data_IF_011999448520
#
_entry.id   IF_011999448520
#
_cell.length_a   1.000
_cell.length_b   1.000
_cell.length_c   1.000
_cell.angle_alpha   90.00
_cell.angle_beta   90.00
_cell.angle_gamma   90.00
#
_symmetry.space_group_name_H-M   'P 1'
#
loop_
_entity.id
_entity.type
_entity.pdbx_description
1 polymer ?
#
# COMPACT_ATOMS: atom_id res chain seq x y z
N UNK A 1 -19.16 -19.57 -4.01
CA UNK A 1 -17.75 -18.83 -4.86
C UNK A 1 -17.59 -19.72 -6.14
N UNK A 2 -17.66 -18.51 -6.90
CA UNK A 2 -17.29 -19.60 -8.33
C UNK A 2 -15.75 -19.37 -8.26
N UNK A 3 -15.09 -19.86 -8.80
CA UNK A 3 -13.49 -19.97 -8.95
C UNK A 3 -12.52 -18.24 -8.97
N UNK A 4 -13.39 -17.59 -9.77
CA UNK A 4 -13.36 -16.76 -9.94
C UNK A 4 -13.08 -15.29 -9.07
N UNK A 5 -14.21 -15.11 -8.81
CA UNK A 5 -14.58 -14.94 -7.13
C UNK A 5 -13.33 -14.73 -6.45
N UNK A 6 -13.01 -16.45 -6.32
CA UNK A 6 -11.66 -17.12 -5.18
C UNK A 6 -10.97 -15.72 -5.89
N UNK A 7 -10.00 -16.03 -7.30
CA UNK A 7 -9.15 -15.81 -7.67
C UNK A 7 -8.51 -14.36 -7.46
N UNK A 8 -9.64 -13.58 -7.63
CA UNK A 8 -9.91 -11.66 -7.33
C UNK A 8 -9.96 -11.63 -6.08
N UNK A 9 -10.40 -12.51 -5.41
CA UNK A 9 -10.03 -12.07 -3.46
C UNK A 9 -8.73 -12.53 -3.08
N UNK A 10 -8.49 -13.71 -3.74
CA UNK A 10 -6.63 -13.88 -3.10
C UNK A 10 -5.94 -12.56 -3.66
N UNK A 11 -6.11 -12.61 -4.98
CA UNK A 11 -5.03 -11.61 -5.66
C UNK A 11 -5.14 -10.41 -4.73
N UNK A 12 -6.58 -9.87 -4.36
CA UNK A 12 -7.25 -8.40 -3.59
C UNK A 12 -6.70 -8.57 -1.89
N UNK A 13 -6.43 -9.98 -1.37
CA UNK A 13 -5.60 -10.00 -0.16
C UNK A 13 -3.81 -9.74 -0.90
N UNK A 14 -3.20 -9.99 -1.66
CA UNK A 14 -2.22 -9.95 -1.94
C UNK A 14 -1.68 -8.22 -2.23
N UNK A 15 -2.42 -7.80 -2.91
CA UNK A 15 -2.66 -6.71 -3.04
C UNK A 15 -3.00 -5.97 -1.88
N UNK A 16 -3.71 -6.16 -0.77
CA UNK A 16 -3.49 -5.60 0.78
C UNK A 16 -2.23 -5.56 1.37
N UNK A 17 -1.50 -7.22 1.15
CA UNK A 17 -0.30 -6.89 1.90
C UNK A 17 0.34 -6.30 1.79
N UNK A 18 0.70 -6.45 -0.09
CA UNK A 18 1.37 -5.36 -0.41
C UNK A 18 1.32 -3.86 -0.02
N UNK A 19 -0.05 -3.32 0.25
CA UNK A 19 -0.63 -2.36 0.68
C UNK A 19 0.13 -1.76 1.88
N UNK A 20 0.57 -2.88 3.09
CA UNK A 20 0.57 -2.64 4.50
C UNK A 20 2.36 -2.16 4.48
N UNK A 21 2.68 -3.49 3.64
CA UNK A 21 4.12 -3.91 3.95
C UNK A 21 4.89 -2.90 3.07
N UNK A 22 4.53 -2.14 2.05
CA UNK A 22 4.34 -0.96 1.08
C UNK A 22 4.46 0.61 1.76
N UNK A 23 3.11 0.26 2.51
CA UNK A 23 3.33 1.88 3.75
C UNK A 23 4.56 2.06 4.53
N UNK A 24 4.72 0.32 5.42
CA UNK A 24 5.75 0.57 6.07
C UNK A 24 6.86 1.00 5.51
N UNK A 25 7.52 0.90 4.66
CA UNK A 25 8.74 0.88 3.65
C UNK A 25 8.76 2.33 3.24
N UNK A 26 7.64 3.12 2.73
CA UNK A 26 7.41 3.84 2.03
C UNK A 26 7.96 5.11 2.78
N UNK A 27 6.85 5.12 3.83
CA UNK A 27 6.68 5.93 4.62
C UNK A 27 7.38 6.25 5.87
N UNK A 28 8.31 5.42 6.20
CA UNK A 28 9.79 4.86 6.66
C UNK A 28 10.82 6.13 6.10
N UNK A 29 10.97 5.72 4.40
CA UNK A 29 11.37 6.83 3.87
C UNK A 29 11.52 8.19 3.70
N UNK A 30 10.37 8.57 3.94
CA UNK A 30 9.38 9.97 3.75
C UNK A 30 9.95 10.53 5.24
N UNK A 31 9.75 9.53 6.08
CA UNK A 31 10.11 10.02 7.82
C UNK A 31 11.28 9.93 7.99
N UNK A 32 12.19 9.43 7.71
CA UNK A 32 13.80 9.24 7.33
C UNK A 32 14.35 10.54 6.61
N UNK A 33 13.47 11.43 5.59
CA UNK A 33 14.35 12.73 4.90
C UNK A 33 13.70 13.56 5.50
N UNK A 34 12.48 14.04 6.26
CA UNK A 34 12.10 14.65 7.51
C UNK A 34 12.34 14.66 8.61
N UNK A 35 12.87 13.72 9.26
CA UNK A 35 13.80 13.43 9.75
C UNK A 35 15.11 14.40 10.21
N UNK A 36 15.95 13.86 8.73
CA UNK A 36 17.51 14.54 8.53
C UNK A 36 17.39 16.10 8.00
N UNK A 37 16.21 16.54 7.63
CA UNK A 37 15.80 17.82 7.11
C UNK A 37 15.66 18.58 8.48
N UNK A 38 14.66 18.15 9.37
CA UNK A 38 14.59 18.59 11.01
C UNK A 38 15.88 18.48 11.47
N UNK A 39 16.91 18.10 11.44
CA UNK A 39 18.25 17.84 11.84
C UNK A 39 17.93 17.38 13.43
N UNK A 40 16.67 16.25 13.43
CA UNK A 40 16.32 15.52 14.28
C UNK A 40 17.04 13.73 14.22
N UNK A 41 18.35 13.33 13.18
CA UNK A 41 18.76 12.47 12.77
C UNK A 41 19.09 11.30 13.61
N UNK A 42 19.77 11.97 14.63
CA UNK A 42 20.52 11.27 15.72
C UNK A 42 18.97 10.25 16.70
N UNK A 43 17.85 10.41 16.72
CA UNK A 43 16.84 10.08 17.15
C UNK A 43 16.11 8.81 16.36
N UNK A 44 16.36 9.11 15.29
CA UNK A 44 15.06 8.20 14.47
C UNK A 44 15.71 7.34 13.30
N UNK A 45 17.25 7.77 12.70
CA UNK A 45 17.87 6.93 11.71
C UNK A 45 18.26 5.72 11.74
N UNK A 46 18.89 5.22 13.42
CA UNK A 46 18.69 4.04 13.94
C UNK A 46 18.01 3.25 14.00
N UNK A 47 16.84 3.79 14.58
CA UNK A 47 15.54 3.02 14.20
C UNK A 47 15.19 2.85 13.15
N UNK A 48 14.93 3.83 11.92
CA UNK A 48 14.30 3.40 10.87
C UNK A 48 15.14 2.84 9.99
N UNK A 49 16.27 2.99 9.74
CA UNK A 49 18.04 2.17 8.78
C UNK A 49 17.83 0.58 9.51
N UNK A 50 17.52 0.03 10.65
CA UNK A 50 17.95 -1.04 10.91
C UNK A 50 16.53 -1.68 10.51
N UNK A 51 15.62 -1.58 9.92
CA UNK A 51 14.09 -1.95 9.25
C UNK A 51 14.05 -2.16 7.61
N UNK A 52 14.81 -1.16 6.94
CA UNK A 52 14.55 -1.01 6.02
C UNK A 52 14.84 -2.10 4.95
N UNK A 53 15.71 -2.63 4.85
CA UNK A 53 16.23 -3.43 3.65
C UNK A 53 15.45 -4.84 4.09
N UNK A 54 15.07 -5.78 4.83
CA UNK A 54 14.69 -6.74 4.67
C UNK A 54 12.86 -6.49 4.41
N UNK A 55 12.09 -5.41 4.29
CA UNK A 55 10.96 -5.47 3.89
C UNK A 55 10.86 -4.68 2.46
N UNK A 56 11.82 -3.73 2.28
CA UNK A 56 11.92 -4.05 0.43
C UNK A 56 11.52 -5.09 -0.35
N UNK A 57 12.45 -6.26 0.13
CA UNK A 57 12.39 -7.33 -0.76
C UNK A 57 11.09 -7.94 -0.63
N UNK A 58 10.45 -7.86 0.51
CA UNK A 58 9.21 -8.45 0.61
C UNK A 58 7.97 -7.74 -0.15
N UNK A 59 7.98 -6.30 -0.19
CA UNK A 59 6.88 -5.72 -0.66
C UNK A 59 7.34 -6.46 -2.23
N UNK A 60 8.26 -6.18 -3.12
CA UNK A 60 8.33 -6.80 -4.43
C UNK A 60 7.60 -8.15 -4.50
N UNK A 61 7.78 -8.81 -3.52
CA UNK A 61 7.36 -10.04 -3.84
C UNK A 61 6.13 -9.90 -3.85
N UNK A 62 5.15 -9.58 -3.29
CA UNK A 62 3.72 -8.63 -2.99
C UNK A 62 3.20 -8.30 -4.50
N UNK A 63 3.83 -7.55 -4.85
CA UNK A 63 3.89 -6.82 -6.05
C UNK A 63 3.75 -7.33 -6.89
N UNK A 64 4.73 -8.64 -7.46
CA UNK A 64 5.15 -9.69 -8.20
C UNK A 64 4.21 -10.52 -8.94
N UNK A 65 3.97 -11.17 -6.96
CA UNK A 65 2.55 -11.99 -7.01
C UNK A 65 1.53 -11.83 -7.59
N UNK A 66 0.78 -10.36 -7.68
CA UNK A 66 -0.70 -9.88 -7.75
C UNK A 66 -0.60 -9.93 -8.89
N UNK A 67 0.47 -8.86 -9.81
CA UNK A 67 0.56 -8.32 -10.80
C UNK A 67 0.69 -9.88 -12.43
N UNK A 68 1.85 -10.94 -11.70
CA UNK A 68 1.42 -11.70 -12.69
C UNK A 68 0.28 -12.97 -12.05
N UNK A 69 -0.56 -12.87 -10.75
CA UNK A 69 -1.94 -13.29 -10.96
C UNK A 69 -2.90 -12.45 -11.66
N UNK A 70 -3.12 -11.29 -11.66
CA UNK A 70 -4.17 -10.77 -12.38
C UNK A 70 -4.16 -11.55 -13.63
N UNK A 71 -2.49 -10.91 -14.47
CA UNK A 71 -2.95 -11.30 -16.02
C UNK A 71 -2.78 -12.92 -16.01
N UNK A 72 -2.62 -14.00 -14.82
CA UNK A 72 -2.89 -15.25 -15.22
C UNK A 72 -4.14 -15.47 -15.43
N UNK A 73 -5.15 -14.64 -14.24
CA UNK A 73 -6.49 -15.20 -13.99
C UNK A 73 -7.52 -14.53 -15.33
N UNK A 74 -6.82 -13.34 -15.95
CA UNK A 74 -7.83 -12.14 -16.48
C UNK A 74 -7.06 -11.47 -17.52
N UNK A 75 -6.87 -12.48 -18.60
CA UNK A 75 -5.74 -12.08 -19.56
C UNK A 75 -5.99 -10.62 -20.50
N UNK A 76 -7.56 -10.52 -20.43
CA UNK A 76 -8.42 -9.25 -20.64
C UNK A 76 -7.39 -8.11 -20.05
N UNK A 77 -7.01 -8.16 -18.91
CA UNK A 77 -6.41 -6.95 -17.80
C UNK A 77 -5.29 -6.82 -18.87
N UNK A 78 -4.08 -7.90 -19.16
CA UNK A 78 -2.83 -7.53 -19.91
C UNK A 78 -2.80 -6.59 -21.19
N UNK A 79 -3.92 -7.10 -21.91
CA UNK A 79 -4.35 -6.23 -23.14
C UNK A 79 -4.84 -4.42 -22.78
N UNK A 80 -5.87 -4.36 -21.78
CA UNK A 80 -6.27 -3.20 -21.59
C UNK A 80 -5.52 -2.20 -20.83
N UNK A 81 -4.83 -2.81 -19.53
CA UNK A 81 -3.90 -1.92 -18.88
C UNK A 81 -2.29 -1.92 -19.40
N UNK A 82 -1.74 -3.01 -20.20
CA UNK A 82 -0.57 -3.65 -20.20
C UNK A 82 -0.97 -2.09 -21.67
N UNK A 83 -1.75 -1.55 -22.43
CA UNK A 83 -1.77 -0.64 -23.25
C UNK A 83 -2.13 0.71 -23.05
N UNK A 84 -2.95 0.71 -21.98
CA UNK A 84 -3.27 2.09 -21.36
C UNK A 84 -1.94 2.87 -20.40
N UNK A 85 -1.61 1.58 -19.66
CA UNK A 85 -0.75 2.69 -18.03
C UNK A 85 0.97 1.78 -19.17
N UNK A 86 1.19 2.49 -19.79
CA UNK A 86 3.19 2.30 -20.89
C UNK A 86 3.57 3.13 -19.38
N UNK A 87 2.53 4.50 -19.50
CA UNK A 87 3.43 5.68 -19.00
C UNK A 87 3.55 5.88 -17.28
N UNK A 88 2.69 5.15 -17.22
CA UNK A 88 2.67 5.27 -15.15
C UNK A 88 3.40 3.92 -14.96
N UNK A 89 3.34 2.91 -15.81
CA UNK A 89 4.17 1.78 -15.32
C UNK A 89 5.69 1.91 -14.93
N UNK A 90 5.78 2.80 -16.18
CA UNK A 90 7.11 2.94 -16.50
C UNK A 90 7.93 3.81 -15.48
N UNK A 91 6.82 4.92 -14.99
CA UNK A 91 7.57 5.64 -13.84
C UNK A 91 7.59 5.13 -12.74
N UNK A 92 6.76 4.07 -12.58
CA UNK A 92 6.88 3.24 -11.31
C UNK A 92 8.15 2.50 -11.47
N UNK A 93 8.22 2.12 -12.45
CA UNK A 93 9.44 1.02 -12.84
C UNK A 93 11.01 1.56 -12.03
N UNK A 94 10.92 2.73 -13.17
CA UNK A 94 12.36 3.63 -12.73
C UNK A 94 12.26 4.56 -11.28
N UNK A 95 10.68 4.52 -10.41
CA UNK A 95 10.96 4.88 -8.94
C UNK A 95 11.24 3.82 -8.26
N UNK A 96 10.95 2.55 -8.53
CA UNK A 96 11.47 1.69 -8.01
C UNK A 96 13.04 0.84 -8.33
N UNK A 97 13.75 1.21 -9.34
CA UNK A 97 15.34 1.15 -9.83
C UNK A 97 15.99 2.33 -9.11
N UNK A 98 14.99 3.28 -9.14
CA UNK A 98 16.30 4.20 -8.12
C UNK A 98 16.17 4.05 -6.61
N UNK A 99 15.13 3.18 -6.25
CA UNK A 99 14.73 3.17 -4.58
C UNK A 99 15.78 1.75 -4.50
N UNK A 100 15.58 0.98 -5.95
CA UNK A 100 16.62 -0.43 -5.28
C UNK A 100 18.11 -0.38 -4.99
N UNK A 101 18.53 0.94 -6.18
CA UNK A 101 19.88 1.38 -6.26
C UNK A 101 20.17 1.79 -5.18
N UNK A 102 19.51 2.86 -4.32
CA UNK A 102 19.67 3.56 -3.08
C UNK A 102 19.82 2.35 -1.77
N UNK A 103 19.11 1.19 -2.01
CA UNK A 103 19.11 0.06 -0.98
C UNK A 103 20.43 -0.33 -1.38
N UNK A 104 21.01 -1.09 -2.45
CA UNK A 104 22.43 -1.57 -2.80
C UNK A 104 23.40 -0.96 -2.23
N UNK A 105 23.68 0.49 -2.79
CA UNK A 105 24.30 1.53 -2.78
C UNK A 105 24.50 1.67 -1.27
N UNK A 106 23.53 2.14 -0.19
CA UNK A 106 23.50 2.75 0.98
C UNK A 106 24.42 1.44 1.99
N UNK A 107 24.19 0.26 1.95
CA UNK A 107 24.79 -0.90 2.32
C UNK A 107 26.83 -1.00 1.68
N UNK A 108 27.07 -0.03 1.00
CA UNK A 108 28.37 0.36 0.58
C UNK A 108 28.81 1.95 1.20
N UNK A 109 28.31 2.89 1.32
CA UNK A 109 28.75 3.89 1.96
C UNK A 109 28.45 5.28 1.63
N UNK A 110 26.99 5.04 0.94
CA UNK A 110 26.54 6.28 0.33
C UNK A 110 25.29 7.36 1.02
N UNK A 111 25.60 6.26 2.50
CA UNK A 111 24.17 7.10 3.47
C UNK A 111 24.24 8.26 4.49
N UNK A 112 25.57 8.69 3.95
CA UNK A 112 25.55 10.32 4.18
C UNK A 112 25.14 11.35 3.40
N UNK A 113 25.01 11.38 2.20
CA UNK A 113 24.68 12.09 1.01
C UNK A 113 23.28 12.21 1.13
N UNK A 114 23.02 13.69 1.09
CA UNK A 114 21.13 14.23 1.72
C UNK A 114 20.94 14.39 0.44
N UNK A 115 21.45 14.30 -0.75
CA UNK A 115 20.63 13.62 -2.17
C UNK A 115 19.76 12.56 -2.41
N UNK A 116 20.83 11.12 -1.47
CA UNK A 116 20.50 10.20 -1.64
C UNK A 116 19.25 10.18 -1.15
N UNK A 117 19.36 10.54 0.21
CA UNK A 117 17.82 10.37 1.57
C UNK A 117 16.98 11.74 0.69
N UNK A 118 16.94 12.26 0.19
CA UNK A 118 15.86 13.29 -0.52
C UNK A 118 15.51 11.94 -1.71
N UNK A 119 16.52 11.53 -2.45
CA UNK A 119 15.55 10.62 -3.64
C UNK A 119 14.86 9.48 -2.71
N UNK A 120 14.98 8.79 -1.93
CA UNK A 120 14.93 7.69 -1.06
C UNK A 120 13.13 8.38 -0.46
N UNK A 121 13.07 9.61 -0.15
CA UNK A 121 11.82 10.33 0.25
C UNK A 121 11.11 10.69 -0.62
N UNK A 122 11.14 11.17 -1.69
CA UNK A 122 10.74 11.36 -2.76
C UNK A 122 9.86 10.33 -3.22
N UNK A 123 11.01 9.18 -3.79
CA UNK A 123 9.88 7.75 -4.56
C UNK A 123 9.07 7.53 -3.28
N UNK A 124 9.44 7.37 -1.93
CA UNK A 124 8.35 6.83 -1.21
C UNK A 124 6.91 7.24 -1.14
N UNK A 125 6.86 8.86 -2.15
CA UNK A 125 5.52 9.27 -1.97
C UNK A 125 4.99 9.55 -3.69
N UNK A 126 6.18 9.14 -4.39
CA UNK A 126 5.67 8.99 -6.06
C UNK A 126 5.37 7.77 -6.40
N UNK A 127 5.94 6.72 -5.70
CA UNK A 127 5.39 5.32 -5.89
C UNK A 127 4.15 4.77 -5.76
N UNK A 128 3.31 5.73 -4.66
CA UNK A 128 2.08 5.63 -3.94
C UNK A 128 1.21 6.76 -5.15
N UNK A 129 1.68 7.33 -5.42
CA UNK A 129 0.73 8.47 -6.02
C UNK A 129 0.56 7.89 -8.22
N UNK A 130 2.04 7.38 -8.46
CA UNK A 130 1.85 6.75 -9.74
C UNK A 130 1.13 5.35 -9.60
N UNK A 131 1.37 4.45 -9.01
CA UNK A 131 0.33 3.59 -8.41
C UNK A 131 -1.34 3.96 -8.31
N UNK A 132 -1.33 4.53 -7.73
CA UNK A 132 -3.11 5.22 -7.36
C UNK A 132 -3.40 5.35 -8.26
N UNK A 133 -2.88 5.92 -9.67
CA UNK A 133 -3.80 5.94 -10.59
C UNK A 133 -4.06 4.82 -11.49
N UNK A 134 -4.10 3.84 -11.27
CA UNK A 134 -4.05 2.46 -11.99
C UNK A 134 -5.77 2.50 -11.09
N UNK A 135 -5.51 2.63 -10.30
CA UNK A 135 -7.04 2.04 -9.20
C UNK A 135 -7.77 3.56 -9.47
N UNK A 136 -7.57 4.72 -9.96
CA UNK A 136 -8.23 5.64 -10.90
C UNK A 136 -8.96 4.96 -12.21
N UNK A 137 -7.84 4.45 -12.77
CA UNK A 137 -7.95 4.29 -14.82
C UNK A 137 -9.25 3.04 -14.43
N UNK A 138 -9.27 1.97 -13.11
CA UNK A 138 -10.26 0.88 -13.15
C UNK A 138 -11.31 1.16 -12.51
N UNK A 139 -11.75 2.05 -12.37
CA UNK A 139 -13.40 2.86 -12.45
C UNK A 139 -13.88 3.08 -13.80
N UNK A 140 -13.00 3.46 -14.86
CA UNK A 140 -13.07 4.05 -15.83
C UNK A 140 -13.38 5.22 -16.40
N UNK A 141 -13.50 5.27 -17.56
CA UNK A 141 -13.66 6.94 -18.25
C UNK A 141 -12.34 7.90 -18.68
N UNK A 142 -11.22 6.53 -18.83
CA UNK A 142 -9.85 7.19 -19.32
C UNK A 142 -9.47 6.54 -20.30
N UNK A 143 -9.66 5.32 -20.71
CA UNK A 143 -9.87 4.15 -22.07
C UNK A 143 -10.71 4.27 -22.44
N UNK A 144 -10.59 5.10 -24.07
CA UNK A 144 -11.21 5.30 -25.48
C UNK A 144 -10.89 3.65 -26.27
N UNK A 145 -11.97 2.83 -26.23
CA UNK A 145 -11.64 1.88 -27.12
C UNK A 145 -12.31 2.37 -28.49
N UNK A 146 -11.41 2.41 -30.03
CA UNK A 146 -11.56 2.97 -31.18
C UNK A 146 -11.28 1.52 -32.38
N UNK A 147 -11.86 1.79 -33.31
CA UNK A 147 -11.19 0.95 -34.37
C UNK A 147 -10.21 0.35 -34.37
N UNK A 148 -9.03 1.86 -34.10
CA UNK A 148 -7.48 1.30 -34.38
C UNK A 148 -6.78 1.23 -33.52
N UNK A 149 -7.38 0.45 -31.93
CA UNK A 149 -7.19 0.48 -30.71
C UNK A 149 -7.13 0.68 -29.64
N UNK A 150 -7.27 0.47 -28.53
CA UNK A 150 -7.13 0.99 -26.72
C UNK A 150 -6.23 2.15 -26.95
N UNK A 151 -6.78 3.43 -26.60
CA UNK A 151 -6.45 4.66 -26.60
C UNK A 151 -6.42 5.15 -24.63
N UNK A 152 -5.70 5.90 -24.24
CA UNK A 152 -5.72 5.89 -22.99
C UNK A 152 -5.30 7.72 -22.86
N UNK A 153 -6.25 8.08 -22.34
CA UNK A 153 -6.39 9.89 -22.27
C UNK A 153 -5.44 10.39 -20.74
N UNK A 154 -4.03 10.59 -20.80
CA UNK A 154 -3.66 10.81 -19.73
C UNK A 154 -3.56 12.09 -19.29
N UNK A 155 -4.45 12.84 -19.91
CA UNK A 155 -4.42 14.21 -19.62
C UNK A 155 -5.57 14.49 -18.73
N UNK A 156 -6.68 13.70 -18.98
CA UNK A 156 -7.90 13.54 -17.80
C UNK A 156 -7.60 13.13 -16.73
N UNK A 157 -6.48 12.19 -16.75
CA UNK A 157 -5.72 12.10 -15.10
C UNK A 157 -5.59 13.12 -14.62
N UNK A 158 -5.04 13.80 -14.70
CA UNK A 158 -4.22 15.58 -14.51
C UNK A 158 -5.25 16.66 -13.83
N UNK A 159 -6.38 16.35 -14.54
CA UNK A 159 -7.99 17.97 -14.93
C UNK A 159 -8.77 16.92 -13.52
N UNK A 160 -8.73 15.56 -13.74
CA UNK A 160 -9.75 15.20 -12.87
C UNK A 160 -9.95 15.02 -11.38
N UNK A 161 -10.51 15.38 -11.01
CA UNK A 161 -10.77 16.15 -9.31
C UNK A 161 -10.37 14.69 -8.45
N UNK A 162 -11.29 13.60 -9.32
CA UNK A 162 -11.06 12.18 -8.46
C UNK A 162 -9.73 11.46 -8.02
N UNK A 163 -9.04 11.55 -9.42
CA UNK A 163 -7.68 11.07 -9.89
C UNK A 163 -6.83 11.73 -8.77
N UNK A 164 -6.96 13.10 -8.34
CA UNK A 164 -6.18 13.45 -7.08
C UNK A 164 -6.69 13.46 -5.72
N UNK A 165 -7.99 12.82 -5.95
CA UNK A 165 -8.51 12.58 -4.44
C UNK A 165 -7.66 11.51 -4.18
N UNK A 166 -7.76 10.14 -5.20
CA UNK A 166 -7.29 8.86 -4.85
C UNK A 166 -5.97 9.57 -4.33
N UNK A 167 -4.96 9.96 -5.44
CA UNK A 167 -3.53 9.88 -5.15
C UNK A 167 -3.22 10.81 -3.49
N UNK A 168 -3.95 11.75 -3.17
CA UNK A 168 -3.68 12.43 -1.89
C UNK A 168 -4.10 11.41 -1.01
N UNK A 169 -5.34 10.26 -1.38
CA UNK A 169 -5.80 9.07 -0.30
C UNK A 169 -4.52 8.34 -0.11
N UNK A 170 -3.83 7.59 -0.85
CA UNK A 170 -2.18 7.19 -1.45
C UNK A 170 -1.65 7.50 -0.34
N UNK A 171 -0.99 9.04 -0.85
CA UNK A 171 0.11 9.64 0.07
C UNK A 171 -0.39 9.31 1.71
N UNK A 172 -1.25 10.00 2.30
CA UNK A 172 -1.56 10.19 3.35
C UNK A 172 -2.18 9.08 4.04
N UNK A 173 -2.64 7.76 2.92
CA UNK A 173 -2.88 6.51 3.73
C UNK A 173 -1.05 5.73 4.34
N UNK A 174 -0.49 6.02 3.38
CA UNK A 174 0.68 5.46 3.81
C UNK A 174 1.80 5.80 4.64
N UNK A 175 1.61 7.25 4.45
CA UNK A 175 2.13 8.17 6.00
C UNK A 175 1.49 7.39 7.17
N UNK A 176 0.01 7.22 7.61
CA UNK A 176 -0.79 7.34 8.52
C UNK A 176 -0.28 5.73 9.22
N UNK A 177 -0.25 4.68 8.34
CA UNK A 177 -0.09 3.55 8.42
C UNK A 177 1.42 3.59 8.98
N UNK A 178 2.58 4.08 8.27
CA UNK A 178 3.95 3.90 8.66
C UNK A 178 4.13 4.49 9.63
N UNK A 179 3.58 5.77 10.21
CA UNK A 179 3.66 6.38 11.45
C UNK A 179 2.88 5.72 12.52
N UNK A 180 1.98 4.92 11.98
CA UNK A 180 1.32 4.00 13.55
C UNK A 180 2.17 2.76 13.66
N UNK A 181 2.74 2.27 12.60
CA UNK A 181 4.07 1.33 12.53
C UNK A 181 5.00 1.33 13.67
N UNK A 182 5.38 2.39 13.38
CA UNK A 182 6.93 3.18 13.76
C UNK A 182 6.25 3.24 15.36
N UNK A 183 5.30 3.59 15.25
CA UNK A 183 4.88 4.27 17.14
C UNK A 183 4.49 2.81 17.93
N UNK A 184 4.13 1.80 17.35
CA UNK A 184 3.98 0.80 18.12
C UNK A 184 5.42 0.28 18.26
N UNK A 185 6.80 0.57 17.02
CA UNK A 185 7.93 -0.40 17.25
C UNK A 185 9.00 0.78 18.66
N UNK A 186 8.44 1.92 18.47
CA UNK A 186 9.25 3.02 19.33
C UNK A 186 8.90 2.63 20.55
N UNK A 187 7.50 2.39 20.52
CA UNK A 187 7.02 1.77 22.26
C UNK A 187 7.52 0.50 23.00
N UNK A 188 7.57 -0.14 21.93
CA UNK A 188 8.42 -2.06 21.99
C UNK A 188 10.20 -2.08 22.48
N UNK A 189 10.40 -0.58 21.79
CA UNK A 189 11.87 0.02 21.71
C UNK A 189 12.36 0.82 23.18
N UNK A 190 11.25 1.09 23.98
CA UNK A 190 11.19 2.03 24.87
C UNK A 190 11.57 2.80 24.83
N UNK A 191 12.03 3.10 23.36
CA UNK A 191 12.27 4.87 23.35
C UNK A 191 11.55 5.87 23.39
N UNK A 192 11.30 6.55 24.86
CA UNK A 192 10.33 7.61 24.96
C UNK A 192 10.44 9.08 24.15
N UNK A 193 11.64 8.96 23.77
CA UNK A 193 11.87 10.31 22.52
C UNK A 193 11.36 10.23 21.33
N UNK A 194 11.26 8.92 20.81
CA UNK A 194 10.75 8.83 19.56
C UNK A 194 9.11 8.63 19.77
N UNK A 195 9.23 7.94 20.84
CA UNK A 195 7.63 7.60 20.92
C UNK A 195 6.60 9.03 20.77
N UNK A 196 7.34 9.88 21.88
CA UNK A 196 6.84 11.49 21.85
C UNK A 196 6.32 11.97 20.27
N UNK A 197 7.13 11.53 19.45
CA UNK A 197 7.69 12.46 17.85
C UNK A 197 6.31 11.62 17.02
N UNK A 198 6.76 10.75 17.03
CA UNK A 198 5.50 9.96 15.47
C UNK A 198 4.36 10.21 16.67
N UNK A 199 4.19 10.04 17.82
CA UNK A 199 2.87 9.91 17.91
C UNK A 199 2.17 11.49 17.30
N UNK A 200 2.76 12.26 17.45
CA UNK A 200 2.65 13.38 16.58
C UNK A 200 2.33 13.29 15.32
N UNK A 201 2.76 12.37 14.99
CA UNK A 201 2.96 12.08 12.83
C UNK A 201 1.96 11.64 13.10
N UNK A 202 1.45 10.62 13.72
CA UNK A 202 0.13 9.33 13.93
C UNK A 202 -1.05 9.80 13.92
N UNK A 203 -1.31 11.21 14.78
CA UNK A 203 -2.05 11.71 15.29
C UNK A 203 -1.96 13.01 14.18
N UNK A 204 -1.15 13.74 13.86
CA UNK A 204 -1.12 14.76 12.60
C UNK A 204 -1.83 13.80 11.54
N UNK A 205 -1.60 12.99 10.68
CA UNK A 205 -1.56 12.51 9.35
C UNK A 205 -3.45 11.22 9.88
N UNK A 206 -3.74 11.09 11.29
CA UNK A 206 -5.02 10.52 11.06
C UNK A 206 -6.23 11.33 10.44
N UNK A 207 -5.67 12.74 10.27
CA UNK A 207 -7.24 13.78 9.87
C UNK A 207 -7.13 13.73 8.61
N UNK A 208 -6.11 14.37 7.67
CA UNK A 208 -5.65 14.43 6.38
C UNK A 208 -6.30 12.67 5.86
N UNK A 209 -6.03 11.33 6.75
CA UNK A 209 -6.25 10.59 6.11
C UNK A 209 -8.18 10.40 5.66
N UNK A 210 -9.02 10.65 7.25
CA UNK A 210 -9.98 10.17 6.98
C UNK A 210 -10.78 11.43 5.90
N UNK A 211 -9.90 12.31 6.18
CA UNK A 211 -11.06 13.54 5.01
C UNK A 211 -10.64 13.20 4.02
N UNK A 212 -9.28 13.05 3.36
CA UNK A 212 -9.17 12.25 2.10
C UNK A 212 -10.21 10.79 1.68
N UNK A 213 -9.88 10.24 3.10
CA UNK A 213 -11.09 8.95 2.43
C UNK A 213 -12.58 9.50 2.06
N UNK A 214 -13.03 10.80 2.93
CA UNK A 214 -14.56 11.43 2.72
C UNK A 214 -14.63 12.26 1.38
N UNK A 215 -13.14 12.60 0.67
CA UNK A 215 -13.15 12.97 -0.38
C UNK A 215 -13.42 12.11 -1.71
N UNK A 216 -12.76 10.95 -1.52
CA UNK A 216 -13.04 9.31 -2.58
C UNK A 216 -14.16 9.35 -2.75
N UNK A 217 -14.86 9.03 -1.42
CA UNK A 217 -16.18 8.80 -1.14
C UNK A 217 -16.84 9.76 -2.07
N UNK A 218 -16.53 11.37 -1.57
CA UNK A 218 -17.81 12.02 -3.01
C UNK A 218 -17.09 12.63 -4.36
N UNK A 219 -15.90 12.01 -4.42
CA UNK A 219 -15.36 12.07 -5.93
C UNK A 219 -15.85 10.70 -6.75
N UNK A 220 -16.16 9.87 -6.31
CA UNK A 220 -16.55 8.74 -6.65
C UNK A 220 -18.55 9.13 -7.38
N UNK A 221 -19.04 9.89 -6.94
CA UNK A 221 -20.09 10.33 -7.24
C UNK A 221 -20.37 10.92 -8.58
N UNK A 222 -18.96 11.36 -8.76
CA UNK A 222 -18.99 12.35 -10.00
C UNK A 222 -18.59 11.45 -11.43
N UNK A 223 -17.57 10.68 -10.94
CA UNK A 223 -17.25 9.68 -11.71
C UNK A 223 -17.59 8.27 -11.68
N UNK A 224 -18.11 7.86 -10.79
CA UNK A 224 -18.60 6.14 -11.15
C UNK A 224 -19.47 5.88 -10.22
N UNK A 225 -20.92 6.33 -10.71
CA UNK A 225 -22.51 6.83 -10.24
C UNK A 225 -22.98 5.31 -9.74
N UNK A 226 -22.47 3.73 -10.59
CA UNK A 226 -22.55 2.85 -10.74
C UNK A 226 -22.14 2.52 -8.96
N UNK A 227 -21.04 2.62 -9.00
CA UNK A 227 -19.94 2.34 -7.84
C UNK A 227 -20.40 2.74 -6.36
N UNK A 228 -20.64 4.06 -6.08
CA UNK A 228 -21.30 5.18 -5.59
C UNK A 228 -22.44 4.27 -4.79
N UNK A 229 -23.49 4.15 -5.78
CA UNK A 229 -24.56 3.36 -5.47
C UNK A 229 -25.05 2.31 -5.08
N UNK A 230 -23.75 0.98 -5.50
CA UNK A 230 -23.56 -0.12 -5.10
C UNK A 230 -22.98 -0.17 -3.53
N UNK A 231 -22.35 1.28 -3.65
CA UNK A 231 -21.54 1.05 -1.73
C UNK A 231 -22.99 1.78 -1.08
N UNK A 232 -24.00 2.45 -1.53
CA UNK A 232 -25.07 3.00 -0.58
C UNK A 232 -26.04 1.99 -0.68
N UNK A 233 -26.67 1.36 -1.90
CA UNK A 233 -27.16 0.06 -1.69
C UNK A 233 -27.14 -1.22 -0.76
N UNK A 234 -26.36 -1.50 0.13
CA UNK A 234 -26.12 -2.43 1.24
C UNK A 234 -25.00 -2.36 1.67
N UNK A 235 -23.67 -1.96 1.04
CA UNK A 235 -22.63 -1.97 1.84
C UNK A 235 -21.83 -1.12 2.41
N UNK A 236 -22.73 -0.03 2.67
CA UNK A 236 -21.86 1.30 3.58
C UNK A 236 -21.57 0.63 5.43
N UNK A 237 -21.69 -0.71 5.65
CA UNK A 237 -21.57 -1.15 6.50
C UNK A 237 -19.74 -1.26 6.49
N UNK A 238 -19.40 -1.51 5.40
CA UNK A 238 -17.79 -1.89 5.37
C UNK A 238 -17.16 -0.70 5.75
N UNK A 239 -17.31 0.60 5.39
CA UNK A 239 -16.64 1.73 5.18
C UNK A 239 -16.75 2.55 7.05
N UNK A 240 -18.25 1.55 7.63
CA UNK A 240 -18.87 2.86 9.34
C UNK A 240 -17.78 1.26 9.73
N UNK A 241 -18.07 0.57 9.86
CA UNK A 241 -16.67 -0.39 10.36
C UNK A 241 -15.23 0.50 10.57
N UNK A 242 -14.80 0.68 9.41
CA UNK A 242 -13.81 1.03 9.07
C UNK A 242 -13.64 2.13 9.89
N UNK A 243 -14.17 3.04 10.10
CA UNK A 243 -14.22 4.16 10.71
C UNK A 243 -14.65 4.11 11.93
N UNK A 244 -14.98 2.85 12.62
CA UNK A 244 -15.03 2.71 14.03
C UNK A 244 -14.01 1.99 14.47
N UNK A 245 -13.15 0.80 13.82
CA UNK A 245 -11.78 0.63 13.65
C UNK A 245 -10.83 2.01 14.07
N UNK A 246 -10.99 3.22 12.72
CA UNK A 246 -9.94 4.52 13.34
C UNK A 246 -9.85 4.97 14.31
N UNK A 247 -11.61 5.29 15.32
CA UNK A 247 -12.03 6.02 16.40
C UNK A 247 -10.78 5.00 16.99
N UNK A 248 -11.20 3.90 17.57
CA UNK A 248 -10.21 2.85 18.27
C UNK A 248 -8.99 3.04 18.41
N UNK A 249 -8.53 2.95 17.08
CA UNK A 249 -6.74 2.92 17.21
C UNK A 249 -6.29 4.39 17.13
N UNK A 250 -7.17 5.85 16.81
CA UNK A 250 -6.90 7.16 17.50
C UNK A 250 -6.92 7.45 18.76
N UNK A 251 -8.44 7.24 19.70
CA UNK A 251 -8.30 6.46 20.75
C UNK A 251 -7.13 5.73 21.83
N UNK A 252 -6.45 4.85 21.45
CA UNK A 252 -5.51 4.22 22.26
C UNK A 252 -4.40 5.34 22.30
N UNK A 253 -3.88 5.87 20.66
CA UNK A 253 -2.79 6.61 20.84
C UNK A 253 -3.29 8.12 21.60
N UNK A 254 -4.17 8.49 21.78
CA UNK A 254 -4.57 9.37 22.64
C UNK A 254 -4.36 9.51 23.70
N UNK A 255 -5.38 8.26 24.05
CA UNK A 255 -4.83 8.00 25.70
C UNK A 255 -3.76 7.01 26.08
N UNK A 256 -2.56 7.26 25.25
CA UNK A 256 -1.32 6.52 25.69
C UNK A 256 -1.11 5.07 26.02
N UNK A 257 -1.90 4.25 25.83
CA UNK A 257 -2.52 2.73 25.82
C UNK A 257 -2.30 1.71 24.98
N UNK A 258 -1.50 0.79 25.12
CA UNK A 258 -1.18 -0.26 24.25
C UNK A 258 -0.95 0.09 22.40
N UNK A 259 -0.10 0.56 22.20
CA UNK A 259 0.31 1.05 20.75
C UNK A 259 0.47 -0.50 19.82
N UNK A 260 0.24 -1.22 20.52
CA UNK A 260 0.29 -2.72 19.76
C UNK A 260 -1.24 -2.38 18.93
N UNK A 261 -2.47 -2.68 19.97
CA UNK A 261 -3.62 -2.66 19.47
C UNK A 261 -4.24 -1.36 18.78
N UNK A 262 -3.66 -0.67 19.24
CA UNK A 262 -3.25 0.56 18.12
C UNK A 262 -3.29 -0.03 16.82
N UNK A 263 -2.82 -0.39 16.48
CA UNK A 263 -1.88 -0.46 14.96
C UNK A 263 -2.83 -1.58 14.46
N UNK A 264 -3.15 -2.49 15.30
CA UNK A 264 -3.59 -4.06 14.83
C UNK A 264 -5.47 -3.48 14.49
N UNK A 265 -5.87 -2.13 15.30
CA UNK A 265 -7.02 -1.09 14.76
C UNK A 265 -6.96 -0.61 13.27
N UNK A 266 -5.77 -0.25 13.05
CA UNK A 266 -5.52 0.61 12.14
C UNK A 266 -5.12 -0.49 10.62
N UNK A 267 -4.56 -1.38 11.18
CA UNK A 267 -5.00 -2.71 9.96
C UNK A 267 -6.58 -3.29 9.61
N UNK A 268 -7.35 -3.47 10.63
CA UNK A 268 -8.54 -3.77 10.37
C UNK A 268 -9.04 -2.48 9.46
N UNK A 269 -8.80 -1.27 10.41
CA UNK A 269 -9.66 -0.51 9.29
C UNK A 269 -9.03 -0.74 7.96
N UNK A 270 -8.03 -0.35 7.44
CA UNK A 270 -7.38 -0.37 6.25
C UNK A 270 -8.17 -1.87 5.45
N UNK A 271 -7.68 -2.84 6.14
CA UNK A 271 -9.08 -4.53 5.84
C UNK A 271 -10.24 -4.22 5.52
N UNK A 272 -11.15 -3.46 6.26
CA UNK A 272 -12.51 -3.30 5.81
C UNK A 272 -12.89 -2.35 5.35
N UNK A 273 -11.80 -1.46 4.48
CA UNK A 273 -11.93 -0.01 3.70
C UNK A 273 -11.92 -0.66 2.36
N UNK A 274 -10.13 -1.28 2.61
CA UNK A 274 -9.91 -1.88 1.11
C UNK A 274 -10.74 -3.25 0.50
N UNK A 275 -11.23 -4.04 1.29
CA UNK A 275 -11.98 -4.92 1.32
C UNK A 275 -13.76 -4.30 0.63
N UNK A 276 -14.11 -3.34 1.25
CA UNK A 276 -15.64 -2.94 1.05
C UNK A 276 -15.10 -2.38 -0.38
N UNK A 277 -14.11 -1.34 -0.83
CA UNK A 277 -14.19 -0.92 -1.72
C UNK A 277 -13.63 -2.17 -2.76
N UNK A 278 -13.27 -3.07 -2.75
CA UNK A 278 -12.98 -3.92 -3.82
C UNK A 278 -14.75 -4.90 -4.23
N UNK A 279 -15.20 -5.22 -2.89
CA UNK A 279 -16.54 -6.04 -3.37
C UNK A 279 -17.28 -5.02 -4.01
N UNK A 280 -17.32 -3.38 -3.52
CA UNK A 280 -18.58 -2.64 -4.24
C UNK A 280 -17.64 -2.68 -5.73
N UNK A 281 -16.51 -2.82 -6.12
CA UNK A 281 -15.99 -2.95 -7.50
C UNK A 281 -16.55 -3.75 -8.67
N UNK A 282 -16.73 -5.21 -7.94
CA UNK A 282 -17.25 -6.25 -8.16
C UNK A 282 -18.59 -6.43 -8.96
N UNK A 283 -19.00 -6.78 -10.47
CA UNK A 283 -18.27 -7.87 -11.05
C UNK A 283 -17.21 -6.72 -12.07
N UNK A 284 -16.65 -5.77 -11.99
CA UNK A 284 -15.80 -5.16 -12.69
C UNK A 284 -14.56 -5.31 -12.33
N UNK A 285 -13.39 -5.83 -13.06
CA UNK A 285 -12.21 -5.21 -12.62
C UNK A 285 -11.30 -3.67 -13.13
N UNK A 286 -12.18 -3.73 -14.98
CA UNK A 286 -12.18 -2.41 -15.71
C UNK A 286 -13.06 -2.21 -16.29
N UNK A 287 -14.22 -0.93 -15.48
CA UNK A 287 -15.15 -0.69 -16.22
C UNK A 287 -15.05 -0.08 -17.27
N UNK A 288 -16.09 -0.53 -18.22
CA UNK A 288 -16.79 -1.36 -18.43
C UNK A 288 -16.49 -2.44 -19.32
N UNK A 289 -14.72 -2.87 -19.58
CA UNK A 289 -14.70 -3.46 -20.06
C UNK A 289 -14.22 -5.06 -20.01
N UNK A 290 -14.06 -5.10 -18.86
CA UNK A 290 -13.44 -6.48 -18.00
C UNK A 290 -14.49 -7.00 -17.01
N UNK A 291 -15.11 -7.55 -17.43
CA UNK A 291 -16.11 -8.51 -16.14
C UNK A 291 -15.68 -9.91 -15.98
N UNK A 292 -15.55 -10.24 -14.38
CA UNK A 292 -14.99 -11.42 -13.80
C UNK A 292 -15.40 -12.20 -14.06
N UNK A 293 -16.49 -12.14 -14.84
CA UNK A 293 -17.62 -13.60 -15.33
C UNK A 293 -17.15 -14.29 -16.82
N UNK A 294 -16.71 -12.65 -17.53
CA UNK A 294 -16.83 -13.26 -18.98
C UNK A 294 -15.38 -13.18 -19.25
N UNK A 295 -14.35 -12.80 -18.56
CA UNK A 295 -12.82 -12.30 -18.75
C UNK A 295 -11.74 -13.70 -18.21
N UNK A 296 -12.57 -14.80 -18.05
CA UNK A 296 -11.44 -16.18 -17.28
C UNK A 296 -11.02 -16.83 -18.26
N UNK A 297 -9.91 -17.51 -18.20
CA UNK A 297 -8.92 -18.21 -18.85
C UNK A 297 -9.52 -19.88 -18.32
N UNK A 298 -9.19 -20.80 -19.30
CA UNK A 298 -9.69 -22.06 -18.67
C UNK A 298 -10.12 -22.56 -17.78
N UNK A 299 -11.04 -23.27 -16.85
CA UNK A 299 -10.82 -23.57 -15.46
C UNK A 299 -10.07 -24.37 -14.62
N UNK A 300 -8.97 -25.32 -15.31
CA UNK A 300 -8.13 -25.84 -15.24
C UNK A 300 -6.88 -24.90 -14.81
N UNK A 301 -6.74 -23.62 -15.44
CA UNK A 301 -5.60 -22.95 -15.07
C UNK A 301 -5.62 -21.99 -14.23
N UNK A 302 -7.74 -21.61 -13.89
CA UNK A 302 -7.60 -21.00 -13.04
C UNK A 302 -7.20 -21.53 -11.57
N UNK A 303 -8.02 -23.05 -11.30
CA UNK A 303 -7.81 -23.83 -10.36
C UNK A 303 -5.91 -24.08 -10.04
N UNK A 304 -5.60 -24.31 -11.31
CA UNK A 304 -3.54 -24.03 -10.90
C UNK A 304 -3.50 -23.01 -10.19
N UNK A 305 -3.97 -21.65 -10.54
CA UNK A 305 -3.01 -20.63 -10.34
C UNK A 305 -3.53 -20.16 -8.74
N UNK A 306 -4.79 -20.59 -8.58
CA UNK A 306 -5.18 -20.56 -7.02
C UNK A 306 -5.06 -21.34 -6.01
N UNK A 307 -4.24 -22.78 -6.71
CA UNK A 307 -3.42 -23.35 -5.59
C UNK A 307 -1.71 -23.02 -5.22
N UNK A 308 -1.55 -22.50 -6.59
CA UNK A 308 -0.25 -21.54 -6.26
C UNK A 308 -0.31 -20.63 -5.76
N UNK A 309 -1.51 -19.69 -5.44
CA UNK A 309 -1.47 -18.39 -4.34
C UNK A 309 -1.39 -18.47 -3.17
N UNK A 310 -2.68 -19.44 -3.06
CA UNK A 310 -2.72 -19.96 -1.82
C UNK A 310 -1.55 -20.61 -1.11
N UNK A 311 -0.52 -21.69 -1.44
CA UNK A 311 0.62 -21.86 -1.56
C UNK A 311 1.73 -21.05 -0.94
N UNK A 312 1.53 -19.84 -2.50
CA UNK A 312 2.36 -18.52 -1.96
C UNK A 312 1.98 -17.72 -0.90
N UNK A 313 0.78 -17.61 -0.25
CA UNK A 313 0.73 -16.97 0.84
C UNK A 313 0.95 -17.95 1.89
N UNK A 314 1.31 -19.27 1.61
CA UNK A 314 1.11 -19.77 3.01
C UNK A 314 2.89 -20.34 2.97
N UNK A 315 3.62 -19.84 2.14
CA UNK A 315 5.40 -19.62 2.26
C UNK A 315 5.30 -18.05 2.67
N UNK A 316 4.16 -17.12 2.16
CA UNK A 316 4.66 -15.41 2.52
C UNK A 316 4.40 -15.52 4.01
N UNK A 317 3.13 -16.10 4.58
CA UNK A 317 2.71 -15.27 5.78
C UNK A 317 3.54 -15.85 7.09
N UNK A 318 4.10 -17.03 6.40
CA UNK A 318 5.13 -17.47 8.08
C UNK A 318 6.32 -16.60 7.47
N UNK A 319 6.64 -16.29 6.50
CA UNK A 319 8.36 -15.75 6.24
C UNK A 319 8.38 -14.34 6.79
N UNK A 320 7.00 -13.60 6.24
CA UNK A 320 6.74 -12.75 7.56
C UNK A 320 6.80 -12.90 8.47
N UNK A 321 5.88 -13.46 9.63
CA UNK A 321 5.81 -13.48 10.90
C UNK A 321 7.12 -13.67 11.53
N UNK A 322 7.74 -14.97 10.99
CA UNK A 322 9.51 -14.99 11.13
C UNK A 322 10.20 -14.29 10.63
N UNK A 323 10.22 -13.25 10.02
CA UNK A 323 11.19 -12.11 9.83
C UNK A 323 10.36 -10.74 10.89
N UNK A 324 9.14 -10.54 11.07
CA UNK A 324 8.84 -9.93 12.48
C UNK A 324 9.09 -10.50 13.17
N UNK A 325 9.49 -11.84 13.79
CA UNK A 325 9.61 -12.66 15.20
C UNK A 325 11.12 -12.16 15.17
N UNK A 326 12.07 -13.03 14.36
CA UNK A 326 13.20 -12.53 14.17
C UNK A 326 14.06 -11.18 14.73
N UNK A 327 13.34 -10.12 13.29
CA UNK A 327 13.93 -8.85 13.51
C UNK A 327 13.14 -7.88 14.83
N UNK A 328 11.83 -8.04 14.59
CA UNK A 328 11.02 -7.25 15.68
C UNK A 328 10.99 -7.53 17.00
N UNK A 329 10.82 -8.98 17.29
CA UNK A 329 10.23 -9.23 18.72
C UNK A 329 11.65 -10.30 19.69
N UNK A 330 12.47 -9.91 18.57
CA UNK A 330 14.00 -9.94 19.03
C UNK A 330 14.42 -9.30 20.02
N UNK A 331 14.39 -9.01 21.61
CA UNK A 331 14.55 -7.47 22.33
C UNK A 331 16.04 -7.38 22.30
N UNK A 332 17.00 -8.19 22.49
CA UNK A 332 18.44 -7.78 22.43
C UNK A 332 18.76 -7.49 20.40
N UNK A 333 17.90 -7.56 19.84
CA UNK A 333 18.31 -6.85 18.12
C UNK A 333 17.48 -5.06 18.33
N UNK A 334 16.27 -5.02 18.94
CA UNK A 334 15.39 -4.25 19.15
C UNK A 334 16.87 -3.41 20.36
N UNK A 335 16.79 -3.75 21.35
CA UNK A 335 17.77 -2.80 22.24
C UNK A 335 18.92 -2.57 22.03
N UNK A 336 19.94 -3.15 20.54
CA UNK A 336 20.94 -3.14 20.03
C UNK A 336 21.88 -3.64 20.58
N UNK A 337 21.88 -4.39 21.94
CA UNK A 337 23.08 -5.29 22.50
C UNK A 337 23.76 -5.91 21.37
N UNK A 338 22.91 -7.10 20.30
CA UNK A 338 23.66 -7.42 19.44
C UNK A 338 25.03 -6.27 18.59
N UNK A 339 26.03 -6.05 18.82
CA UNK A 339 26.93 -5.65 17.87
C UNK A 339 27.16 -7.14 16.41
N UNK A 340 26.99 -6.26 15.71
CA UNK A 340 27.62 -6.94 14.28
C UNK A 340 28.12 -7.96 14.60
N UNK A 341 28.18 -9.19 14.92
CA UNK A 341 29.03 -10.20 14.32
C UNK A 341 29.22 -10.63 13.01
N UNK A 342 29.91 -10.44 12.47
CA UNK A 342 30.14 -10.52 11.35
C UNK A 342 29.93 -11.91 10.81
N UNK A 343 28.97 -12.25 9.57
CA UNK A 343 29.27 -13.40 9.44
C UNK A 343 29.16 -13.08 7.77
#
# INVERSE_FOLDING_TARGET
MQIQELGIAVLWTFLYGYLIVASIDFGAGFFAFYSKYTKRDQKINRLIQRYLSPTWEVTNVFFVFFFVGIVGFFPDTAYYYGTALLVPASVVLILLAIRGSFYAFANYGSKESTFYVFLYGATGLLIPAAMSTVLTVSQGGFINETESGVFFDGLKLFTNFYSWTVVILAIVSVLYISAMFLLFYADKARDVEAVGLVRKWALFWSVPTILASGLVFFGLKSQAAWHYESILAGNWWWFAASFVFFIIAVSFVYLKRNYGIAFLMVMGQFFMAWFGYGYTHLPYILYPYIDINGSVVNESMAIALVIVFILGLLLLVPALYLLLRLFLFDNDYVRGTRSSGKA
#
